data_IF_248770772808
#
_entry.id   IF_248770772808
#
_cell.length_a   1.000
_cell.length_b   1.000
_cell.length_c   1.000
_cell.angle_alpha   90.00
_cell.angle_beta   90.00
_cell.angle_gamma   90.00
#
_symmetry.space_group_name_H-M   'P 1'
#
loop_
_entity.id
_entity.type
_entity.pdbx_description
1 polymer ?
#
# COMPACT_ATOMS: atom_id res chain seq x y z
N UNK A 1 -7.70 21.10 0.29
CA UNK A 1 -7.10 20.35 0.23
C UNK A 1 -6.93 19.00 0.99
N UNK A 2 -7.28 18.91 2.14
CA UNK A 2 -8.31 17.82 2.94
C UNK A 2 -9.57 16.89 1.86
N UNK A 3 -10.34 17.42 1.31
CA UNK A 3 -11.44 17.23 0.82
C UNK A 3 -10.85 16.14 -0.22
N UNK A 4 -9.75 16.83 -1.10
CA UNK A 4 -9.89 16.93 -2.46
C UNK A 4 -8.81 15.40 -2.33
N UNK A 5 -7.91 14.88 -1.47
CA UNK A 5 -7.21 13.74 -0.79
C UNK A 5 -7.95 13.12 -0.44
N UNK A 6 -8.87 12.78 0.37
CA UNK A 6 -9.75 12.18 0.86
C UNK A 6 -10.88 11.61 -0.25
N UNK A 7 -10.68 12.54 -1.32
CA UNK A 7 -11.85 11.82 -2.54
C UNK A 7 -10.23 10.79 -3.16
N UNK A 8 -9.68 11.15 -3.72
CA UNK A 8 -8.87 10.48 -4.65
C UNK A 8 -8.12 9.53 -3.88
N UNK A 9 -7.63 9.70 -2.66
CA UNK A 9 -7.37 7.96 -1.64
C UNK A 9 -8.81 6.88 -1.95
N UNK A 10 -9.72 7.64 -1.64
CA UNK A 10 -10.75 6.98 -1.60
C UNK A 10 -11.18 6.11 -3.20
N UNK A 11 -10.38 6.57 -3.92
CA UNK A 11 -10.55 5.54 -5.46
C UNK A 11 -9.57 4.98 -5.51
N UNK A 12 -8.51 5.38 -5.16
CA UNK A 12 -6.75 4.97 -5.93
C UNK A 12 -6.83 3.71 -5.35
N UNK A 13 -6.30 2.68 -6.04
CA UNK A 13 -6.24 1.20 -5.75
C UNK A 13 -5.22 1.09 -4.90
N UNK A 14 -3.84 1.91 -5.35
CA UNK A 14 -2.17 2.01 -4.98
C UNK A 14 -2.62 2.02 -3.39
N UNK A 15 -3.60 3.55 -2.87
CA UNK A 15 -3.63 3.81 -2.02
C UNK A 15 -4.95 2.65 -0.82
N UNK A 16 -5.41 2.24 -1.29
CA UNK A 16 -6.40 1.38 -0.71
C UNK A 16 -5.32 0.26 -0.21
N UNK A 17 -4.55 -0.61 -1.49
CA UNK A 17 -3.63 -1.46 -0.82
C UNK A 17 -2.82 -1.17 0.20
N UNK A 18 -2.13 0.10 -0.21
CA UNK A 18 -1.64 0.88 1.09
C UNK A 18 -1.89 0.15 2.78
N UNK A 19 -2.97 1.27 2.61
CA UNK A 19 -3.91 1.20 4.16
C UNK A 19 -4.38 -0.05 4.38
N UNK A 20 -4.45 -0.96 3.41
CA UNK A 20 -4.88 -2.56 3.97
C UNK A 20 -3.25 -2.98 4.61
N UNK A 21 -2.34 -2.64 4.53
CA UNK A 21 -1.13 -3.39 4.71
C UNK A 21 -0.96 -2.51 5.94
N UNK A 22 -0.79 -1.41 5.87
CA UNK A 22 -0.64 -0.35 7.23
C UNK A 22 -1.76 -1.07 8.14
N UNK A 23 -2.88 -0.98 8.49
CA UNK A 23 -4.17 -1.69 8.88
C UNK A 23 -3.79 -3.10 9.37
N UNK A 24 -3.05 -3.97 8.68
CA UNK A 24 -2.52 -5.31 8.71
C UNK A 24 -1.48 -5.37 9.87
N UNK A 25 -0.59 -4.21 9.15
CA UNK A 25 0.70 -4.38 10.73
C UNK A 25 0.09 -3.81 11.91
N UNK A 26 -0.38 -2.76 12.18
CA UNK A 26 -1.41 -2.22 13.10
C UNK A 26 -1.46 -3.60 13.94
N UNK A 27 -2.26 -4.24 13.39
CA UNK A 27 -3.28 -5.37 14.05
C UNK A 27 -2.32 -6.42 14.71
N UNK A 28 -1.31 -6.67 13.92
CA UNK A 28 -0.16 -7.88 14.36
C UNK A 28 0.54 -7.29 14.80
N UNK A 29 0.86 -6.04 15.03
CA UNK A 29 1.96 -5.11 16.17
C UNK A 29 0.77 -5.28 17.67
N UNK A 30 -0.31 -5.27 17.47
CA UNK A 30 -1.22 -4.85 18.95
C UNK A 30 -1.38 -6.11 19.69
N UNK A 31 -0.84 -6.99 18.84
CA UNK A 31 -0.62 -8.26 19.66
C UNK A 31 0.23 -8.53 20.57
N UNK A 32 0.05 -8.63 22.39
CA UNK A 32 1.51 -8.12 23.10
C UNK A 32 1.79 -9.71 23.64
N UNK A 33 1.42 -10.81 22.89
CA UNK A 33 1.62 -12.02 22.88
C UNK A 33 2.08 -12.57 22.23
N UNK A 34 3.04 -13.65 21.98
CA UNK A 34 4.19 -14.64 20.87
C UNK A 34 3.88 -15.87 21.32
N UNK A 35 3.01 -16.48 20.62
CA UNK A 35 3.00 -18.39 20.67
C UNK A 35 5.22 -18.36 20.45
N UNK A 36 5.27 -19.45 21.70
CA UNK A 36 6.21 -20.19 21.55
C UNK A 36 5.70 -21.43 20.68
N UNK A 37 4.83 -22.18 20.37
CA UNK A 37 4.83 -23.39 20.03
C UNK A 37 4.72 -22.80 18.23
N UNK A 38 5.52 -23.91 17.91
CA UNK A 38 5.98 -24.07 16.15
C UNK A 38 4.79 -24.05 15.42
N UNK A 39 4.14 -24.88 15.17
CA UNK A 39 2.61 -24.73 14.73
C UNK A 39 1.96 -24.08 14.67
N UNK A 40 1.87 -23.17 15.71
CA UNK A 40 1.10 -22.05 15.67
C UNK A 40 2.08 -21.02 15.33
N UNK A 41 3.18 -20.91 15.44
CA UNK A 41 4.00 -19.83 14.21
C UNK A 41 4.12 -19.81 12.89
N UNK A 42 3.76 -20.88 12.31
CA UNK A 42 4.06 -21.78 11.16
C UNK A 42 2.32 -21.66 10.76
N UNK A 43 1.51 -21.49 11.30
CA UNK A 43 -0.02 -20.94 10.52
C UNK A 43 -0.66 -19.63 10.69
N UNK A 44 0.24 -18.67 11.65
CA UNK A 44 0.21 -17.64 11.62
C UNK A 44 0.79 -16.46 10.57
N UNK A 45 2.38 -17.40 10.18
CA UNK A 45 2.85 -16.64 9.31
C UNK A 45 2.12 -17.07 7.96
N UNK A 46 1.81 -18.50 7.57
CA UNK A 46 0.88 -18.64 6.48
C UNK A 46 -0.69 -17.73 6.41
N UNK A 47 -0.95 -17.46 7.53
CA UNK A 47 -2.51 -16.79 7.08
C UNK A 47 -1.96 -15.06 6.77
N UNK A 48 -1.06 -14.51 7.71
CA UNK A 48 -0.08 -13.35 7.12
C UNK A 48 0.33 -13.47 5.51
N UNK A 49 1.20 -14.47 5.07
CA UNK A 49 1.33 -14.53 3.58
C UNK A 49 0.22 -14.24 2.60
N UNK A 50 -1.13 -15.26 3.23
CA UNK A 50 -2.36 -15.00 2.30
C UNK A 50 -2.69 -13.91 2.26
N UNK A 51 -3.35 -13.50 3.43
CA UNK A 51 -3.55 -11.57 3.78
C UNK A 51 -3.01 -11.12 2.71
N UNK A 52 -1.13 -10.92 2.92
CA UNK A 52 -0.63 -10.08 1.96
C UNK A 52 -1.11 -10.39 0.49
N UNK A 53 -1.11 -11.41 0.43
CA UNK A 53 -1.44 -11.92 -1.62
C UNK A 53 -2.44 -11.29 -1.80
N UNK A 54 -3.76 -11.72 -0.83
CA UNK A 54 -4.68 -11.19 -1.55
C UNK A 54 -5.34 -9.77 -0.96
N UNK A 55 -4.41 -8.82 -0.42
CA UNK A 55 -4.56 -7.53 -0.75
C UNK A 55 -3.69 -7.35 -1.86
N UNK A 56 -2.79 -7.53 -2.15
CA UNK A 56 -2.10 -7.71 -3.34
C UNK A 56 -2.89 -8.14 -4.97
N UNK A 57 -3.50 -9.08 -4.55
CA UNK A 57 -4.38 -9.44 -5.83
C UNK A 57 -5.64 -8.32 -6.11
N UNK A 58 -6.07 -8.50 -5.07
CA UNK A 58 -7.18 -7.10 -4.81
C UNK A 58 -6.98 -5.61 -5.94
N UNK A 59 -5.62 -5.21 -5.50
CA UNK A 59 -4.92 -4.38 -6.32
C UNK A 59 -4.56 -4.35 -7.63
N UNK A 60 -4.29 -5.07 -8.04
CA UNK A 60 -3.92 -5.82 -9.26
C UNK A 60 -5.17 -6.02 -9.77
N UNK A 61 -6.03 -6.20 -9.46
CA UNK A 61 -7.88 -6.75 -10.02
C UNK A 61 -8.09 -5.49 -10.44
N UNK A 62 -7.82 -4.25 -9.62
CA UNK A 62 -8.41 -2.98 -9.96
C UNK A 62 -7.76 -2.33 -10.89
N UNK A 63 -6.27 -2.47 -11.04
CA UNK A 63 -5.43 -1.62 -11.91
C UNK A 63 -5.71 -2.99 -13.28
N UNK A 64 -6.15 -3.81 -13.68
CA UNK A 64 -6.13 -4.43 -14.69
C UNK A 64 -5.22 -5.37 -14.78
N UNK A 65 -3.89 -5.94 -13.74
CA UNK A 65 -3.19 -6.20 -13.86
C UNK A 65 -3.17 -8.02 -13.40
N UNK A 66 -2.52 -9.11 -14.09
CA UNK A 66 -2.86 -10.32 -13.30
C UNK A 66 -2.55 -10.54 -12.01
N UNK A 67 -3.42 -11.52 -11.79
CA UNK A 67 -3.15 -11.63 -10.15
C UNK A 67 -1.82 -12.82 -10.32
N UNK A 68 -1.01 -13.02 -9.06
CA UNK A 68 0.26 -13.66 -8.92
C UNK A 68 -0.29 -14.86 -7.82
N UNK A 69 0.57 -16.11 -7.51
CA UNK A 69 0.21 -17.05 -7.00
C UNK A 69 1.06 -16.63 -5.75
N UNK A 70 2.22 -16.08 -5.49
CA UNK A 70 2.64 -15.72 -4.44
C UNK A 70 3.59 -14.25 -4.34
N UNK A 71 3.71 -14.06 -3.09
CA UNK A 71 4.03 -12.67 -2.75
C UNK A 71 5.36 -12.41 -3.57
N UNK A 72 6.28 -13.75 -3.71
CA UNK A 72 7.80 -13.35 -4.42
C UNK A 72 8.12 -13.41 -5.67
N UNK A 73 6.74 -13.56 -6.02
CA UNK A 73 6.44 -13.20 -7.28
C UNK A 73 6.57 -11.95 -7.81
N UNK A 74 7.08 -11.17 -7.04
CA UNK A 74 7.11 -9.34 -6.89
C UNK A 74 8.59 -9.76 -6.28
N UNK A 75 9.24 -10.43 -5.83
CA UNK A 75 10.83 -9.83 -5.75
C UNK A 75 11.67 -8.92 -6.96
N UNK A 76 12.30 -7.75 -6.27
CA UNK A 76 12.44 -7.46 -7.37
C UNK A 76 13.90 -8.25 -8.11
N UNK A 77 13.79 -8.39 -9.22
CA UNK A 77 14.74 -8.94 -10.39
C UNK A 77 16.29 -7.93 -10.28
N UNK A 78 16.65 -6.93 -9.22
CA UNK A 78 16.96 -5.86 -10.29
C UNK A 78 16.37 -4.66 -11.05
N UNK A 79 14.99 -4.57 -10.62
CA UNK A 79 13.89 -3.76 -11.49
C UNK A 79 14.06 -2.41 -10.67
N UNK A 80 14.73 -1.12 -11.52
CA UNK A 80 14.52 -0.06 -10.90
C UNK A 80 13.27 0.69 -10.39
N UNK A 81 13.87 1.69 -9.48
CA UNK A 81 12.93 2.13 -8.15
C UNK A 81 11.47 2.96 -9.84
N UNK A 82 10.22 2.20 -9.46
CA UNK A 82 9.76 3.04 -9.88
C UNK A 82 8.40 4.02 -9.09
N UNK A 83 8.57 5.28 -8.84
CA UNK A 83 8.17 6.36 -8.41
C UNK A 83 6.34 6.15 -8.50
N UNK A 84 5.63 5.43 -9.24
CA UNK A 84 4.32 5.38 -9.80
C UNK A 84 3.37 4.10 -9.06
N UNK A 85 4.86 3.69 -8.41
CA UNK A 85 4.07 2.78 -7.25
C UNK A 85 4.30 3.20 -5.97
N UNK A 86 4.41 4.01 -5.82
CA UNK A 86 4.40 4.45 -4.37
C UNK A 86 3.48 5.62 -4.18
N UNK A 87 2.57 4.51 -3.49
CA UNK A 87 0.95 5.62 -3.48
C UNK A 87 1.22 6.78 -2.39
N UNK A 88 2.36 6.13 -1.75
CA UNK A 88 2.23 8.27 -0.28
C UNK A 88 3.15 8.95 -1.04
N UNK A 89 4.51 8.71 -2.02
CA UNK A 89 4.79 9.67 -2.87
C UNK A 89 4.11 10.14 -4.26
N UNK A 90 3.17 9.36 -4.70
CA UNK A 90 2.25 10.19 -5.83
C UNK A 90 1.08 10.58 -4.97
N UNK A 91 0.63 10.54 -3.93
CA UNK A 91 -0.64 11.21 -3.24
C UNK A 91 0.30 12.62 -3.01
N UNK A 92 1.42 12.37 -2.21
CA UNK A 92 2.23 13.98 -2.03
C UNK A 92 2.23 14.75 -2.60
N UNK A 93 2.69 14.32 -3.91
CA UNK A 93 2.77 15.31 -5.38
C UNK A 93 1.51 15.84 -5.72
N UNK A 94 0.67 15.12 -5.74
CA UNK A 94 -0.62 15.62 -5.91
C UNK A 94 -1.54 16.30 -5.05
N UNK A 95 -0.87 16.56 -3.75
CA UNK A 95 -0.99 17.41 -2.79
C UNK A 95 -0.10 18.58 -2.75
N UNK A 96 0.63 18.59 -3.46
CA UNK A 96 1.62 19.98 -3.59
C UNK A 96 1.28 20.67 -4.77
N UNK A 97 0.64 19.75 -5.89
CA UNK A 97 -0.10 20.45 -7.04
C UNK A 97 -1.02 21.24 -6.69
N UNK A 98 -1.86 20.42 -5.76
CA UNK A 98 -3.45 21.11 -5.32
C UNK A 98 -2.66 22.37 -4.59
N UNK A 99 -2.11 22.55 -3.71
CA UNK A 99 -1.13 23.84 -3.34
C UNK A 99 -0.83 24.69 -3.54
N UNK A 100 0.13 24.47 -4.77
CA UNK A 100 0.41 25.69 -5.73
C UNK A 100 -0.91 26.06 -6.88
N UNK A 101 -1.88 25.31 -7.02
CA UNK A 101 -3.20 26.07 -7.82
C UNK A 101 -3.75 26.79 -6.83
N UNK A 102 -3.62 26.40 -5.62
CA UNK A 102 -4.38 27.33 -4.39
C UNK A 102 -3.82 28.78 -4.06
N UNK A 103 -2.19 28.52 -3.99
CA UNK A 103 -0.95 29.75 -3.68
C UNK A 103 -0.34 29.60 -4.73
N UNK A 104 -0.78 30.58 -5.73
CA UNK A 104 -0.01 30.68 -6.93
C UNK A 104 1.73 31.48 -6.94
N UNK A 105 1.91 31.80 -5.76
CA UNK A 105 3.19 32.40 -5.59
C UNK A 105 3.94 31.11 -5.05
N UNK A 106 3.69 30.26 -4.91
CA UNK A 106 4.71 28.88 -4.86
C UNK A 106 5.25 28.69 -6.26
N UNK A 107 4.41 28.34 -7.59
CA UNK A 107 4.47 28.28 -9.02
C UNK A 107 5.86 28.88 -9.36
N UNK A 108 6.48 29.54 -9.26
CA UNK A 108 7.60 30.11 -9.04
C UNK A 108 8.98 30.27 -8.46
N UNK A 109 8.82 29.16 -7.11
CA UNK A 109 10.65 28.81 -6.37
C UNK A 109 10.64 28.10 -7.51
#
# INVERSE_FOLDING_TARGET
>A
LIDRHQARIAADPNFKALLKRTERALELGSEKDTSLHLETRVKEREINKQTLLDIENTRRSDLGLPRIESMSDLEPNGKDFDPTEDASLMESARILLDEIQINPRLAGL
#
